data_IF_648347125930
#
_entry.id   IF_648347125930
#
_cell.length_a   1.000
_cell.length_b   1.000
_cell.length_c   1.000
_cell.angle_alpha   90.00
_cell.angle_beta   90.00
_cell.angle_gamma   90.00
#
_symmetry.space_group_name_H-M   'P 1'
#
loop_
_entity.id
_entity.type
_entity.pdbx_description
1 polymer ?
#
# COMPACT_ATOMS: atom_id res chain seq x y z
N UNK A 1 4.60 6.54 14.73
CA UNK A 1 4.64 7.04 13.51
C UNK A 1 3.36 8.31 13.17
N UNK A 2 3.47 9.33 12.76
CA UNK A 2 2.86 9.88 12.78
C UNK A 2 3.01 11.12 11.29
N UNK A 3 1.74 11.16 10.43
CA UNK A 3 2.40 11.87 8.77
C UNK A 3 2.13 13.43 9.56
N UNK A 4 2.56 14.36 8.93
CA UNK A 4 2.65 15.73 9.47
C UNK A 4 3.46 16.42 8.29
N UNK A 5 2.33 17.45 8.05
CA UNK A 5 2.30 18.60 7.20
C UNK A 5 3.92 19.44 6.74
N UNK A 6 4.05 19.84 5.15
CA UNK A 6 5.22 20.22 5.21
C UNK A 6 5.72 21.35 7.01
N UNK A 7 4.89 22.35 6.52
CA UNK A 7 5.21 23.47 7.78
C UNK A 7 5.28 23.01 9.34
N UNK A 8 5.34 21.42 9.60
CA UNK A 8 5.83 21.50 10.72
C UNK A 8 6.82 21.50 11.38
N UNK A 9 7.39 21.94 12.08
CA UNK A 9 8.49 22.52 12.23
C UNK A 9 8.72 21.29 13.42
N UNK A 10 10.43 20.97 13.60
CA UNK A 10 11.03 19.94 13.90
C UNK A 10 12.54 21.05 14.52
N UNK A 11 13.23 20.08 15.40
CA UNK A 11 14.34 20.16 15.82
C UNK A 11 15.09 19.54 15.43
N UNK A 12 16.08 20.27 14.49
CA UNK A 12 17.31 19.03 14.19
C UNK A 12 18.88 18.96 15.27
N UNK A 13 19.77 18.10 15.05
CA UNK A 13 20.99 18.14 15.51
C UNK A 13 21.37 19.13 15.78
N UNK A 14 21.93 20.11 16.47
CA UNK A 14 23.00 21.51 17.04
C UNK A 14 21.71 22.59 17.12
N UNK A 15 20.45 21.94 17.63
CA UNK A 15 19.27 23.19 17.68
C UNK A 15 18.72 23.58 17.21
N UNK A 16 19.05 23.42 16.06
CA UNK A 16 18.16 24.42 14.45
C UNK A 16 16.72 23.78 14.54
N UNK A 17 15.90 24.93 14.84
CA UNK A 17 14.42 24.37 14.71
C UNK A 17 14.18 25.03 13.18
N UNK A 18 13.37 24.09 11.88
CA UNK A 18 12.90 24.18 10.96
C UNK A 18 11.75 23.43 10.35
N UNK A 19 11.69 23.66 9.31
CA UNK A 19 9.98 22.97 9.10
C UNK A 19 10.39 21.59 8.62
N UNK A 20 9.94 20.52 7.96
CA UNK A 20 10.04 19.65 7.46
C UNK A 20 10.12 19.92 6.08
N UNK A 21 9.84 20.55 5.42
CA UNK A 21 10.05 21.31 3.95
C UNK A 21 11.55 21.26 3.55
N UNK A 22 11.69 22.73 4.67
CA UNK A 22 13.35 23.41 4.44
C UNK A 22 14.21 22.34 4.86
N UNK A 23 13.82 21.17 5.98
CA UNK A 23 14.75 19.89 6.36
C UNK A 23 15.17 19.12 5.18
N UNK A 24 13.77 18.46 4.56
CA UNK A 24 14.25 18.16 3.22
C UNK A 24 14.98 19.08 1.71
N UNK A 25 14.71 20.54 1.84
CA UNK A 25 15.24 20.42 1.22
C UNK A 25 17.00 21.03 1.45
N UNK A 26 16.88 21.05 2.33
CA UNK A 26 18.59 20.75 2.53
C UNK A 26 19.13 19.41 2.02
N UNK A 27 18.40 18.46 1.84
CA UNK A 27 18.97 16.96 0.95
C UNK A 27 18.60 17.42 -0.40
N UNK A 28 19.68 18.03 -0.90
CA UNK A 28 19.49 18.00 -3.14
C UNK A 28 18.90 16.93 -3.43
N UNK A 29 18.35 17.08 -4.37
CA UNK A 29 17.55 15.59 -5.32
C UNK A 29 18.33 14.60 -5.36
N UNK A 30 19.70 14.62 -5.56
CA UNK A 30 21.01 13.84 -6.24
C UNK A 30 21.75 13.39 -4.62
N UNK A 31 21.41 13.45 -3.63
CA UNK A 31 21.67 13.16 -2.66
C UNK A 31 21.49 11.71 -2.40
N UNK A 32 22.99 10.98 -2.27
CA UNK A 32 22.96 9.77 -1.51
C UNK A 32 21.91 9.46 -0.70
N UNK A 33 21.65 10.28 0.24
CA UNK A 33 20.19 10.27 1.07
C UNK A 33 19.23 9.58 0.86
N UNK A 34 18.85 10.23 -0.72
CA UNK A 34 17.76 10.11 -0.83
C UNK A 34 17.90 8.20 -1.69
N UNK A 35 16.99 7.23 -1.37
CA UNK A 35 17.01 5.98 -1.57
C UNK A 35 15.57 5.11 -2.34
N UNK A 36 15.87 5.06 -3.21
CA UNK A 36 14.46 4.74 -4.42
C UNK A 36 14.20 3.57 -3.58
N UNK A 37 13.17 2.80 -3.01
CA UNK A 37 12.42 1.77 -2.40
C UNK A 37 11.03 1.74 -2.38
N UNK A 38 10.57 0.47 -2.51
CA UNK A 38 9.12 0.34 -2.89
C UNK A 38 8.52 0.22 -1.17
N UNK A 39 6.97 0.92 -1.02
CA UNK A 39 6.54 1.29 0.18
C UNK A 39 5.71 -0.01 0.15
N UNK A 40 5.28 -1.06 -0.76
CA UNK A 40 4.73 -2.75 -0.56
C UNK A 40 4.06 -2.46 -2.41
N UNK A 41 2.96 -3.19 -2.10
CA UNK A 41 2.50 -3.69 -3.47
C UNK A 41 0.81 -2.80 -3.12
N UNK A 42 0.50 -2.33 -3.98
CA UNK A 42 -0.67 -2.25 -4.13
C UNK A 42 -1.50 -2.51 -5.39
N UNK A 43 -2.83 -2.27 -5.58
CA UNK A 43 -3.53 -2.99 -6.43
C UNK A 43 -2.57 -3.17 -8.04
N UNK A 44 -2.22 -1.75 -8.47
CA UNK A 44 -1.14 -1.72 -9.49
C UNK A 44 0.02 -1.60 -9.61
N UNK A 45 0.51 -2.80 -8.93
CA UNK A 45 1.98 -3.24 -8.15
C UNK A 45 2.30 -2.66 -7.62
N UNK A 46 3.81 -2.36 -7.46
CA UNK A 46 5.15 -2.37 -6.74
C UNK A 46 4.91 -0.42 -6.46
N UNK A 47 4.61 0.21 -5.35
CA UNK A 47 4.80 1.72 -5.06
C UNK A 47 6.13 2.11 -4.75
N UNK A 48 6.66 2.33 -5.58
CA UNK A 48 8.11 3.02 -6.01
C UNK A 48 8.01 4.78 -5.68
N UNK A 49 9.08 5.09 -4.40
CA UNK A 49 9.31 6.08 -3.87
C UNK A 49 10.63 6.58 -3.89
N UNK A 50 11.48 7.76 -4.12
CA UNK A 50 12.69 8.29 -3.33
C UNK A 50 12.38 8.49 -1.22
N UNK A 51 12.99 8.12 -0.74
CA UNK A 51 13.00 8.01 0.70
C UNK A 51 14.23 8.11 1.21
N UNK A 52 14.19 9.27 1.90
CA UNK A 52 15.11 9.92 2.86
C UNK A 52 14.77 10.11 3.99
N UNK A 53 15.91 9.94 5.43
CA UNK A 53 15.48 10.31 6.73
C UNK A 53 16.82 11.22 7.51
N UNK A 54 16.38 11.74 8.73
CA UNK A 54 17.21 12.48 9.19
C UNK A 54 16.76 12.10 11.28
N UNK A 55 17.87 12.61 11.60
CA UNK A 55 17.60 11.99 12.99
C UNK A 55 17.18 13.56 13.35
N UNK A 56 16.25 13.91 14.46
CA UNK A 56 15.86 14.77 15.28
C UNK A 56 17.12 15.44 16.56
N UNK A 57 16.48 16.58 16.98
CA UNK A 57 16.95 16.37 18.14
C UNK A 57 16.54 15.56 19.32
N UNK A 58 15.49 15.45 19.48
CA UNK A 58 14.65 14.29 20.21
C UNK A 58 15.42 13.14 20.45
N UNK A 59 15.51 12.28 21.11
CA UNK A 59 16.08 10.58 21.05
C UNK A 59 15.09 10.30 20.64
N UNK A 60 15.75 9.50 19.72
CA UNK A 60 15.09 8.17 19.11
C UNK A 60 13.82 8.67 18.08
N UNK A 61 13.53 9.89 17.85
CA UNK A 61 12.76 10.71 17.03
C UNK A 61 13.60 10.61 15.66
N UNK A 62 12.79 10.96 14.97
CA UNK A 62 13.39 10.48 13.22
C UNK A 62 12.03 11.47 12.08
N UNK A 63 12.92 12.34 11.35
CA UNK A 63 11.95 12.82 9.84
C UNK A 63 11.74 11.91 8.91
N UNK A 64 11.03 11.05 8.78
CA UNK A 64 10.75 10.47 7.34
C UNK A 64 10.44 11.43 6.08
N UNK A 65 11.17 11.53 5.24
CA UNK A 65 10.55 12.08 3.98
C UNK A 65 10.80 10.92 2.56
N UNK A 66 9.23 10.96 2.00
CA UNK A 66 8.95 11.05 0.81
C UNK A 66 8.85 11.60 -0.30
N UNK A 67 9.50 11.19 -1.33
CA UNK A 67 9.23 12.43 -3.02
C UNK A 67 8.72 11.09 -3.55
N UNK A 68 7.70 11.56 -4.53
CA UNK A 68 7.11 10.85 -5.55
C UNK A 68 7.90 10.93 -6.40
N UNK A 69 8.09 10.17 -7.59
CA UNK A 69 9.37 9.72 -8.33
C UNK A 69 9.16 10.41 -10.06
N UNK A 70 7.72 10.76 -10.11
CA UNK A 70 7.42 11.82 -11.67
C UNK A 70 7.01 13.24 -10.66
N UNK A 71 5.91 13.24 -10.10
CA UNK A 71 5.54 14.53 -9.85
C UNK A 71 6.86 15.15 -8.56
N UNK A 72 7.73 14.77 -8.20
CA UNK A 72 8.29 15.21 -6.49
C UNK A 72 7.91 15.77 -5.72
N UNK A 73 6.46 15.55 -5.84
CA UNK A 73 5.53 15.83 -4.36
C UNK A 73 6.35 15.43 -3.19
N UNK A 74 6.32 16.08 -1.92
CA UNK A 74 7.11 15.61 -0.66
C UNK A 74 6.10 15.23 0.11
N UNK A 75 6.00 14.29 0.90
CA UNK A 75 5.07 14.34 2.48
C UNK A 75 6.02 13.51 2.83
N UNK A 76 5.93 13.91 4.60
CA UNK A 76 6.56 13.62 5.62
C UNK A 76 5.91 12.77 6.95
N UNK A 77 6.48 11.96 7.61
CA UNK A 77 6.28 11.07 8.59
C UNK A 77 7.53 11.57 9.58
N UNK A 78 6.70 11.88 11.27
CA UNK A 78 7.99 12.41 12.32
C UNK A 78 7.29 10.85 12.72
N UNK A 79 8.57 10.23 13.27
CA UNK A 79 8.54 8.74 13.79
C UNK A 79 9.61 8.58 15.17
N UNK A 80 8.69 7.71 15.81
CA UNK A 80 9.29 7.29 17.21
C UNK A 80 9.74 5.63 17.31
N UNK A 81 11.10 5.02 17.43
CA UNK A 81 11.70 4.06 17.07
C UNK A 81 12.07 3.35 18.85
N UNK A 82 11.26 3.08 19.75
CA UNK A 82 11.29 2.39 20.57
C UNK A 82 12.71 2.11 21.05
N UNK A 83 13.43 2.20 22.50
CA UNK A 83 14.42 1.57 22.63
C UNK A 83 14.49 -0.09 22.72
N UNK A 84 16.04 -0.08 22.41
CA UNK A 84 16.21 -1.63 22.25
C UNK A 84 15.30 -2.44 20.45
N UNK A 85 15.29 -1.28 19.90
CA UNK A 85 14.65 -1.27 18.18
C UNK A 85 15.64 -0.93 17.55
N UNK A 86 16.09 -1.59 16.60
CA UNK A 86 17.02 -1.20 15.67
C UNK A 86 16.33 -0.39 14.54
N UNK A 87 17.12 1.06 14.67
CA UNK A 87 16.87 1.94 13.20
C UNK A 87 17.03 1.63 11.95
N UNK A 88 16.33 1.75 10.91
CA UNK A 88 16.70 1.65 9.59
C UNK A 88 15.97 2.08 8.46
N UNK A 89 16.18 2.16 7.58
CA UNK A 89 15.27 2.93 6.75
C UNK A 89 14.13 2.17 5.99
N UNK A 90 14.27 0.70 6.10
CA UNK A 90 13.62 -0.47 5.47
C UNK A 90 12.26 -0.42 6.67
N UNK A 91 12.70 -0.40 7.82
CA UNK A 91 11.59 0.05 8.93
C UNK A 91 11.11 0.57 8.78
N UNK A 92 11.55 2.08 8.88
CA UNK A 92 10.41 3.10 8.60
C UNK A 92 9.67 3.21 7.52
N UNK A 93 9.98 2.85 6.03
CA UNK A 93 9.48 2.90 4.93
C UNK A 93 8.33 1.77 5.22
N UNK A 94 8.01 0.81 5.87
CA UNK A 94 7.46 -0.89 6.15
C UNK A 94 6.30 0.38 6.88
N UNK A 95 6.92 1.11 8.26
CA UNK A 95 5.80 1.33 8.75
C UNK A 95 4.74 2.24 8.05
N UNK A 96 5.51 3.08 7.59
CA UNK A 96 4.65 4.16 6.66
C UNK A 96 4.06 3.20 5.55
N UNK A 97 4.05 2.07 4.88
CA UNK A 97 3.96 1.49 4.03
C UNK A 97 2.18 1.34 4.81
N UNK A 98 2.19 0.56 6.05
CA UNK A 98 0.99 -0.18 6.53
C UNK A 98 -0.48 0.76 7.29
N UNK A 99 -0.54 2.26 6.58
CA UNK A 99 -0.92 3.32 6.69
C UNK A 99 -2.04 2.90 5.59
N UNK A 100 -1.54 2.29 4.26
CA UNK A 100 -2.47 1.94 3.27
C UNK A 100 -3.53 0.80 3.33
N UNK A 101 -3.21 -0.40 3.73
CA UNK A 101 -3.74 -0.74 4.08
C UNK A 101 -4.60 -0.59 5.39
N UNK A 102 -4.50 -0.26 6.17
CA UNK A 102 -5.52 0.02 6.69
C UNK A 102 -6.70 1.02 6.52
N UNK A 103 -6.42 1.80 5.64
CA UNK A 103 -7.71 2.69 4.78
C UNK A 103 -8.59 1.71 3.57
N UNK A 104 -7.78 0.94 3.61
CA UNK A 104 -8.00 -0.41 2.73
C UNK A 104 -9.29 -1.24 2.95
N UNK A 105 -8.72 -1.49 4.46
CA UNK A 105 -9.50 -2.94 5.50
C UNK A 105 -10.87 -1.70 6.20
N UNK A 106 -11.02 -0.64 6.43
CA UNK A 106 -11.79 0.13 6.51
C UNK A 106 -12.96 0.96 5.10
N UNK A 107 -12.43 0.74 4.04
CA UNK A 107 -12.88 0.51 2.89
C UNK A 107 -14.10 -0.93 3.13
N UNK A 108 -13.41 -1.94 2.91
CA UNK A 108 -13.88 -3.18 2.94
C UNK A 108 -14.54 -3.46 4.16
N UNK A 109 -14.30 -2.90 5.18
CA UNK A 109 -15.11 -2.89 6.29
C UNK A 109 -16.66 -2.44 6.56
N UNK A 110 -16.46 -1.26 5.69
CA UNK A 110 -17.58 -0.51 5.24
C UNK A 110 -18.16 -1.29 4.12
N UNK A 111 -17.71 -1.22 2.62
CA UNK A 111 -18.54 -1.68 2.00
C UNK A 111 -18.47 -3.13 1.74
N UNK A 112 -18.46 -3.69 2.54
CA UNK A 112 -18.64 -5.62 2.41
C UNK A 112 -18.88 -5.91 3.64
N UNK A 113 -18.80 -5.33 5.01
CA UNK A 113 -19.61 -5.84 6.04
C UNK A 113 -19.80 -5.29 7.15
N UNK A 114 -20.40 -3.59 6.58
CA UNK A 114 -21.46 -3.11 7.20
C UNK A 114 -20.78 -2.57 8.05
N UNK A 115 -19.86 -1.53 8.31
CA UNK A 115 -19.17 -1.68 9.13
C UNK A 115 -19.63 -0.27 9.71
N UNK A 116 -19.95 0.82 8.78
CA UNK A 116 -21.00 2.01 8.88
C UNK A 116 -22.48 1.99 9.18
N UNK A 117 -23.29 0.62 8.61
CA UNK A 117 -24.82 0.74 8.55
C UNK A 117 -25.42 0.58 10.08
N UNK A 118 -24.35 1.06 11.23
CA UNK A 118 -25.01 0.46 12.56
C UNK A 118 -26.03 1.25 13.06
N UNK A 119 -27.33 1.58 12.85
CA UNK A 119 -28.60 2.03 13.17
C UNK A 119 -29.14 2.09 14.98
N UNK A 120 -28.29 1.56 15.77
CA UNK A 120 -28.41 1.32 16.95
C UNK A 120 -28.07 2.49 17.49
N UNK A 121 -28.47 2.96 19.06
CA UNK A 121 -27.72 4.08 20.22
C UNK A 121 -27.51 3.60 21.31
N UNK A 122 -27.11 2.08 21.54
CA UNK A 122 -26.82 1.61 23.00
C UNK A 122 -24.94 1.50 22.23
N UNK A 123 -24.31 2.25 23.16
CA UNK A 123 -23.34 1.41 23.35
C UNK A 123 -22.70 0.58 23.21
N UNK A 124 -22.93 -0.37 24.10
CA UNK A 124 -22.95 -2.39 23.34
C UNK A 124 -23.57 -2.23 22.50
N UNK A 125 -24.86 -2.01 21.96
CA UNK A 125 -25.27 -2.79 21.09
C UNK A 125 -24.18 -2.01 19.51
N UNK A 126 -23.14 -0.95 19.44
CA UNK A 126 -22.72 -0.31 18.57
C UNK A 126 -21.41 -1.10 19.00
N UNK A 127 -20.60 -1.42 20.30
CA UNK A 127 -19.19 -2.22 20.32
C UNK A 127 -19.54 -3.69 19.38
N UNK A 128 -20.73 -4.47 19.97
CA UNK A 128 -20.92 -5.88 19.09
C UNK A 128 -20.93 -5.68 18.27
N UNK A 129 -21.50 -4.78 17.31
CA UNK A 129 -21.84 -4.68 15.78
C UNK A 129 -20.13 -4.35 15.34
N UNK A 130 -19.95 -3.57 15.79
CA UNK A 130 -18.29 -3.22 15.53
C UNK A 130 -17.42 -4.58 15.30
N UNK A 131 -17.06 -5.08 16.46
CA UNK A 131 -16.57 -6.23 16.53
C UNK A 131 -17.02 -7.79 15.50
N UNK A 132 -18.41 -7.83 15.46
CA UNK A 132 -18.82 -8.78 14.17
C UNK A 132 -18.52 -7.88 12.86
N UNK A 133 -18.69 -7.02 12.51
CA UNK A 133 -17.64 -6.52 11.18
C UNK A 133 -16.77 -6.93 11.54
N UNK A 134 -16.02 -6.63 12.36
CA UNK A 134 -14.56 -6.49 12.41
C UNK A 134 -13.76 -7.74 12.17
N UNK A 135 -14.53 -8.85 12.97
CA UNK A 135 -14.27 -10.28 12.92
C UNK A 135 -14.69 -10.90 11.49
N UNK A 136 -15.79 -10.57 11.22
CA UNK A 136 -16.27 -10.93 9.65
C UNK A 136 -15.08 -10.77 8.36
N UNK A 137 -14.44 -9.42 8.78
CA UNK A 137 -13.72 -8.78 8.00
C UNK A 137 -12.36 -9.56 8.28
N UNK A 138 -11.60 -10.14 9.17
CA UNK A 138 -10.46 -10.77 9.50
C UNK A 138 -10.53 -12.05 9.05
N UNK A 139 -11.64 -12.69 9.02
CA UNK A 139 -11.68 -14.14 8.90
C UNK A 139 -11.81 -13.85 7.37
N UNK A 140 -12.24 -13.24 6.27
CA UNK A 140 -12.60 -13.23 5.00
C UNK A 140 -10.99 -12.84 4.62
N UNK A 141 -10.14 -11.72 5.53
CA UNK A 141 -8.92 -11.74 5.00
C UNK A 141 -7.43 -12.88 5.11
N UNK A 142 -7.89 -13.28 6.71
CA UNK A 142 -7.02 -14.44 6.80
C UNK A 142 -7.40 -15.61 5.49
N UNK A 143 -8.67 -15.74 5.49
CA UNK A 143 -9.26 -16.94 3.82
C UNK A 143 -8.29 -16.49 2.99
N UNK A 144 -8.62 -15.23 2.19
CA UNK A 144 -8.16 -14.84 0.96
C UNK A 144 -6.41 -14.92 0.87
N UNK A 145 -5.68 -14.41 2.33
CA UNK A 145 -4.01 -14.97 2.27
C UNK A 145 -3.98 -15.98 2.21
N UNK A 146 -4.57 -17.18 3.48
CA UNK A 146 -4.18 -18.40 2.72
C UNK A 146 -4.36 -19.20 1.76
N UNK A 147 -5.44 -18.79 0.70
CA UNK A 147 -5.74 -19.17 -0.47
C UNK A 147 -5.12 -18.33 -1.82
N UNK A 148 -4.14 -17.13 -1.32
CA UNK A 148 -3.27 -16.37 -2.27
C UNK A 148 -2.50 -17.01 -3.26
N UNK A 149 -1.63 -18.13 -2.75
CA UNK A 149 -0.74 -18.79 -3.88
C UNK A 149 -1.53 -20.17 -4.77
N UNK A 150 -2.53 -20.92 -4.19
CA UNK A 150 -3.57 -21.27 -4.94
C UNK A 150 -4.35 -20.73 -6.07
N UNK A 151 -4.45 -19.66 -5.53
CA UNK A 151 -5.64 -18.24 -6.71
C UNK A 151 -5.12 -17.80 -7.37
N UNK A 152 -3.75 -17.21 -7.00
CA UNK A 152 -3.00 -16.81 -7.96
C UNK A 152 -1.89 -17.42 -9.29
N UNK A 153 -2.55 -17.26 -10.43
CA UNK A 153 -2.11 -18.02 -11.62
C UNK A 153 -1.76 -17.27 -12.91
N UNK A 154 -1.27 -15.88 -12.32
CA UNK A 154 -1.28 -14.69 -13.19
C UNK A 154 -0.22 -15.26 -14.02
N UNK A 155 0.14 -14.74 -15.28
CA UNK A 155 1.22 -14.64 -16.15
C UNK A 155 2.47 -14.28 -15.46
N UNK A 156 3.44 -14.54 -16.05
CA UNK A 156 5.07 -13.33 -15.28
C UNK A 156 4.93 -12.40 -16.19
N UNK A 157 5.29 -10.74 -15.40
CA UNK A 157 5.14 -9.64 -15.89
C UNK A 157 6.16 -9.62 -17.05
N UNK A 158 5.83 -8.79 -17.55
CA UNK A 158 6.45 -8.57 -19.23
C UNK A 158 7.64 -7.60 -18.67
N UNK A 159 8.99 -7.98 -19.80
CA UNK A 159 10.25 -7.82 -19.75
C UNK A 159 10.86 -6.88 -20.55
N UNK A 160 9.70 -6.78 -21.63
CA UNK A 160 10.15 -5.77 -22.50
C UNK A 160 8.93 -4.69 -23.38
N UNK A 161 9.27 -3.23 -23.01
CA UNK A 161 7.68 -2.38 -23.22
C UNK A 161 6.86 -2.97 -24.76
N UNK A 162 7.62 -3.21 -25.91
CA UNK A 162 6.80 -4.04 -27.09
C UNK A 162 5.87 -5.48 -26.61
N UNK A 163 6.28 -5.84 -25.62
CA UNK A 163 6.20 -7.52 -25.46
C UNK A 163 4.36 -7.77 -25.66
N UNK A 164 4.30 -8.48 -26.27
CA UNK A 164 2.62 -9.00 -26.87
C UNK A 164 2.39 -9.15 -25.49
N UNK A 165 0.67 -9.48 -24.92
CA UNK A 165 0.17 -10.54 -23.62
C UNK A 165 0.04 -11.47 -24.25
N UNK A 166 0.72 -12.40 -23.01
CA UNK A 166 0.79 -13.79 -23.25
C UNK A 166 -0.91 -14.27 -23.87
N UNK A 167 -1.11 -15.43 -24.12
CA UNK A 167 -2.35 -15.83 -24.85
C UNK A 167 -3.26 -15.96 -23.39
N UNK A 168 -2.62 -16.91 -22.36
CA UNK A 168 -3.53 -16.86 -21.08
C UNK A 168 -2.67 -16.00 -20.13
N UNK A 169 -3.52 -14.45 -19.55
CA UNK A 169 -2.68 -13.95 -18.69
C UNK A 169 -3.06 -14.65 -17.09
N UNK A 170 -3.93 -15.69 -17.14
CA UNK A 170 -3.85 -16.13 -15.50
C UNK A 170 -5.15 -15.82 -15.10
N UNK A 171 -4.96 -15.54 -13.91
CA UNK A 171 -6.62 -15.23 -12.70
C UNK A 171 -5.17 -14.55 -11.52
N UNK A 172 -6.32 -13.16 -11.21
CA UNK A 172 -5.50 -12.19 -9.98
C UNK A 172 -5.85 -12.89 -8.60
N UNK A 173 -5.19 -13.11 -7.25
CA UNK A 173 -5.39 -13.96 -6.28
C UNK A 173 -7.10 -13.48 -5.89
N UNK A 174 -8.02 -14.01 -5.55
CA UNK A 174 -9.07 -13.70 -4.33
C UNK A 174 -8.80 -12.78 -3.48
N UNK A 175 -9.71 -11.82 -3.79
CA UNK A 175 -9.87 -10.21 -3.00
C UNK A 175 -10.71 -10.89 -1.70
N UNK A 176 -10.49 -10.04 -0.34
CA UNK A 176 -11.25 -9.90 0.43
C UNK A 176 -12.89 -9.77 0.25
N UNK A 177 -13.36 -8.97 -0.75
CA UNK A 177 -14.69 -8.81 -1.04
C UNK A 177 -15.56 -10.08 -1.64
N UNK A 178 -14.00 -10.85 -2.55
CA UNK A 178 -14.87 -11.66 -3.04
C UNK A 178 -15.14 -12.98 -2.75
N UNK A 179 -13.73 -13.26 -1.30
CA UNK A 179 -13.69 -14.29 -0.30
C UNK A 179 -15.20 -14.23 0.53
N UNK A 180 -15.37 -12.78 0.87
CA UNK A 180 -16.79 -12.70 1.66
C UNK A 180 -18.15 -13.28 1.03
N UNK A 181 -17.86 -12.43 -0.49
CA UNK A 181 -19.28 -13.01 -1.30
C UNK A 181 -19.30 -14.30 -1.47
N UNK A 182 -18.43 -15.25 -1.62
CA UNK A 182 -18.17 -17.20 -1.32
C UNK A 182 -18.51 -17.52 -0.69
N UNK A 183 -18.50 -16.70 1.03
CA UNK A 183 -18.97 -17.53 1.98
C UNK A 183 -20.42 -16.99 2.62
N UNK A 184 -20.54 -16.01 2.13
CA UNK A 184 -22.12 -15.86 2.48
C UNK A 184 -22.86 -16.28 1.49
N UNK A 185 -22.85 -16.72 0.12
CA UNK A 185 -23.45 -17.20 -0.77
C UNK A 185 -22.53 -18.10 -1.49
N UNK A 186 -22.88 -19.29 -0.81
CA UNK A 186 -21.58 -20.32 -2.16
C UNK A 186 -22.73 -20.55 -2.62
N UNK A 187 -21.58 -20.72 -4.50
CA UNK A 187 -22.49 -21.23 -5.65
C UNK A 187 -23.07 -22.40 -5.79
N UNK A 188 -23.90 -22.40 -6.75
CA UNK A 188 -24.15 -23.97 -6.34
C UNK A 188 -23.22 -24.72 -7.45
N UNK A 189 -22.89 -25.48 -7.32
CA UNK A 189 -21.94 -26.49 -7.95
C UNK A 189 -21.65 -26.30 -9.21
N UNK A 190 -21.06 -26.16 -10.10
CA UNK A 190 -20.65 -24.92 -11.68
C UNK A 190 -21.53 -24.18 -11.68
N UNK A 191 -21.93 -23.24 -11.29
CA UNK A 191 -23.08 -21.53 -11.54
C UNK A 191 -21.59 -20.71 -11.77
N UNK A 192 -20.82 -20.70 -10.33
CA UNK A 192 -19.89 -19.68 -9.81
C UNK A 192 -18.80 -19.22 -10.74
N UNK A 193 -18.06 -20.05 -11.25
CA UNK A 193 -17.29 -20.02 -11.61
C UNK A 193 -16.91 -18.95 -12.82
N UNK A 194 -17.83 -18.59 -13.53
CA UNK A 194 -17.54 -17.89 -15.16
C UNK A 194 -17.32 -16.47 -14.91
N UNK A 195 -18.17 -15.90 -14.18
CA UNK A 195 -18.18 -14.47 -14.05
C UNK A 195 -16.80 -14.02 -13.03
N UNK A 196 -16.90 -14.76 -11.69
CA UNK A 196 -15.73 -14.55 -10.93
C UNK A 196 -14.92 -14.89 -11.50
N UNK A 197 -13.91 -15.63 -12.13
CA UNK A 197 -12.73 -16.08 -13.56
C UNK A 197 -12.91 -15.09 -14.34
N UNK A 198 -14.14 -14.49 -15.14
CA UNK A 198 -14.18 -13.94 -16.12
C UNK A 198 -13.33 -12.01 -15.55
N UNK A 199 -14.00 -12.06 -14.37
CA UNK A 199 -13.58 -10.47 -13.64
C UNK A 199 -11.63 -10.81 -13.43
N UNK A 200 -11.74 -11.97 -12.62
CA UNK A 200 -10.02 -12.23 -11.94
C UNK A 200 -9.11 -12.11 -13.15
N UNK A 201 -9.39 -12.65 -14.53
CA UNK A 201 -8.42 -13.05 -15.77
C UNK A 201 -8.51 -11.41 -16.56
N UNK A 202 -9.60 -10.85 -16.49
CA UNK A 202 -9.80 -9.42 -17.02
C UNK A 202 -8.88 -7.94 -16.26
N UNK A 203 -8.99 -8.47 -15.07
CA UNK A 203 -7.89 -7.44 -13.93
C UNK A 203 -6.63 -8.15 -14.09
N UNK A 204 -6.67 -9.45 -14.52
CA UNK A 204 -4.82 -9.77 -14.26
C UNK A 204 -4.20 -9.22 -15.71
N UNK A 205 -5.14 -9.62 -16.87
CA UNK A 205 -4.92 -8.57 -18.17
C UNK A 205 -4.19 -7.26 -18.35
N UNK A 206 -5.16 -6.67 -17.53
CA UNK A 206 -5.37 -5.13 -17.40
C UNK A 206 -3.83 -4.90 -16.29
N UNK A 207 -3.67 -5.37 -15.44
CA UNK A 207 -2.22 -5.77 -14.43
C UNK A 207 -1.45 -5.69 -15.27
N UNK A 208 -1.05 -6.64 -16.49
CA UNK A 208 -0.10 -6.89 -17.11
C UNK A 208 0.13 -5.75 -18.23
N UNK A 209 -0.75 -5.35 -18.70
CA UNK A 209 -0.74 -4.08 -19.75
C UNK A 209 -0.10 -2.91 -18.78
N UNK A 210 -0.82 -2.48 -17.45
CA UNK A 210 -0.32 -1.58 -16.58
C UNK A 210 1.64 -1.71 -16.31
N UNK A 211 1.78 -3.38 -16.16
CA UNK A 211 3.62 -2.97 -15.89
C UNK A 211 4.15 -2.73 -16.81
N UNK A 212 3.66 -3.28 -18.44
CA UNK A 212 4.22 -3.02 -19.38
C UNK A 212 4.19 -1.82 -19.98
N UNK A 213 3.19 -0.73 -19.58
CA UNK A 213 3.41 0.89 -20.05
C UNK A 213 4.57 1.15 -19.11
N UNK A 214 4.56 0.42 -18.16
CA UNK A 214 5.84 1.06 -16.96
C UNK A 214 7.00 1.30 -17.54
N UNK A 215 7.58 -0.25 -17.92
CA UNK A 215 8.69 -0.33 -18.40
C UNK A 215 8.63 0.58 -19.77
N UNK A 216 7.74 0.79 -20.17
CA UNK A 216 8.18 2.17 -21.79
C UNK A 216 8.36 3.03 -20.98
N UNK A 217 7.81 4.03 -20.17
CA UNK A 217 8.03 4.75 -19.31
C UNK A 217 9.40 4.96 -18.69
N UNK A 218 10.02 3.77 -17.61
CA UNK A 218 11.51 4.21 -17.45
C UNK A 218 12.84 3.81 -18.17
N UNK A 219 12.12 3.37 -19.84
CA UNK A 219 13.20 3.26 -20.85
C UNK A 219 13.71 4.62 -21.54
N UNK A 220 12.37 5.38 -21.63
CA UNK A 220 11.93 7.29 -22.65
C UNK A 220 12.80 7.57 -21.21
N UNK A 221 12.53 7.54 -19.50
CA UNK A 221 13.69 8.31 -18.77
C UNK A 221 15.05 8.37 -18.40
N UNK A 222 15.42 7.19 -19.30
CA UNK A 222 17.13 6.49 -18.82
C UNK A 222 17.55 7.11 -20.49
N UNK A 223 17.23 7.50 -21.67
CA UNK A 223 17.44 7.62 -22.73
C UNK A 223 17.46 9.14 -22.68
N UNK A 224 16.84 10.16 -21.86
CA UNK A 224 17.10 11.61 -21.63
C UNK A 224 18.28 11.81 -20.55
N UNK A 225 19.08 11.32 -20.47
CA UNK A 225 20.21 11.79 -19.75
C UNK A 225 21.32 11.32 -19.89
#
# INVERSE_FOLDING_TARGET
MLRVPSNFHLTLARGVRITCKDAAARLPARDRRWEIRSAGTGSKGARWYAWAWLATASPRHYLLSRRHLATSELAFCYCYIPEGQPVSLTRLIRAAGLRWPVEEDFRSGKGCFGLDESQVRLYTAIARHTVLAMAALAICAVTAALLRRRTDTRAPAPVRPDQPPPADTGLIPLTVPETGRLLAHPPPPGAAGHWLAWRRRHQALSAWYHQRTRLSRNVTSSQVR
#
